data_IF_092622813951
#
_entry.id   IF_092622813951
#
_cell.length_a   1.000
_cell.length_b   1.000
_cell.length_c   1.000
_cell.angle_alpha   90.00
_cell.angle_beta   90.00
_cell.angle_gamma   90.00
#
_symmetry.space_group_name_H-M   'P 1'
#
loop_
_entity.id
_entity.type
_entity.pdbx_description
1 polymer ?
#
# COMPACT_ATOMS: atom_id res chain seq x y z
N UNK A 1 11.48 54.17 54.61
CA UNK A 1 11.29 54.97 53.20
C UNK A 1 11.78 53.57 52.37
N UNK A 2 11.05 52.73 51.58
CA UNK A 2 11.06 51.96 50.80
C UNK A 2 10.44 52.11 49.23
N UNK A 3 12.00 52.65 48.73
CA UNK A 3 11.99 53.18 47.32
C UNK A 3 11.10 51.84 46.28
N UNK A 4 9.79 51.87 46.21
CA UNK A 4 9.16 51.02 44.86
C UNK A 4 9.55 50.96 43.79
N UNK A 5 10.55 50.02 42.95
CA UNK A 5 11.11 50.11 41.69
C UNK A 5 10.09 50.04 41.11
N UNK A 6 9.16 51.13 39.69
CA UNK A 6 8.27 51.28 38.83
C UNK A 6 8.85 50.31 37.82
N UNK A 7 8.29 48.75 37.19
CA UNK A 7 9.02 48.22 36.14
C UNK A 7 8.79 49.05 34.98
N UNK A 8 9.80 49.02 33.86
CA UNK A 8 9.48 49.93 32.76
C UNK A 8 8.66 49.31 31.79
N UNK A 9 7.98 50.17 30.92
CA UNK A 9 6.75 50.08 30.10
C UNK A 9 7.30 49.23 29.32
N UNK A 10 6.78 47.94 28.34
CA UNK A 10 7.29 47.41 27.60
C UNK A 10 7.23 48.31 26.05
N UNK A 11 8.30 47.96 24.98
CA UNK A 11 8.65 48.42 23.72
C UNK A 11 7.56 48.52 22.83
N UNK A 12 7.22 49.00 22.18
CA UNK A 12 5.93 48.84 20.82
C UNK A 12 6.61 48.16 20.24
N UNK A 13 5.45 47.10 19.63
CA UNK A 13 5.75 46.37 18.39
C UNK A 13 6.35 46.77 17.07
N UNK A 14 7.03 46.02 16.68
CA UNK A 14 8.04 46.55 15.15
C UNK A 14 6.84 46.47 14.14
N UNK A 15 6.28 47.27 13.01
CA UNK A 15 5.83 46.78 11.87
C UNK A 15 6.37 45.96 10.87
N UNK A 16 5.61 45.11 10.62
CA UNK A 16 5.57 43.73 9.38
C UNK A 16 5.58 44.44 8.27
N UNK A 17 6.62 43.61 7.55
CA UNK A 17 6.37 44.58 6.12
C UNK A 17 5.42 43.46 5.66
N UNK A 18 4.42 43.94 5.01
CA UNK A 18 3.50 43.49 4.11
C UNK A 18 4.47 43.11 2.51
N UNK A 19 3.91 41.70 1.88
CA UNK A 19 4.13 41.23 0.87
C UNK A 19 3.72 42.07 -0.65
N UNK A 20 4.35 42.54 -1.03
CA UNK A 20 4.38 42.87 -2.73
C UNK A 20 3.08 41.80 -3.38
N UNK A 21 1.92 42.31 -3.38
CA UNK A 21 0.98 41.88 -4.45
C UNK A 21 1.62 41.99 -5.64
N UNK A 22 2.27 41.39 -6.51
CA UNK A 22 2.40 41.43 -8.11
C UNK A 22 1.47 40.06 -8.64
N UNK A 23 0.15 40.85 -8.80
CA UNK A 23 -0.94 40.86 -9.74
C UNK A 23 -0.10 40.31 -10.87
N UNK A 24 0.19 39.13 -11.64
CA UNK A 24 0.62 38.84 -13.18
C UNK A 24 -0.69 38.70 -14.21
N UNK A 25 -1.84 40.03 -14.49
CA UNK A 25 -2.72 39.48 -15.22
C UNK A 25 -2.29 38.71 -16.65
N UNK A 26 -2.59 37.23 -16.87
CA UNK A 26 -2.86 36.77 -17.91
C UNK A 26 -3.75 36.52 -18.83
N UNK A 27 -4.29 37.90 -19.71
CA UNK A 27 -4.95 38.01 -20.53
C UNK A 27 -5.09 36.81 -21.82
N UNK A 28 -6.13 36.87 -22.36
CA UNK A 28 -5.84 35.65 -23.32
C UNK A 28 -5.30 35.81 -24.55
N UNK A 29 -4.64 35.73 -25.21
CA UNK A 29 -4.76 36.04 -26.74
C UNK A 29 -5.41 34.89 -27.33
N UNK A 30 -6.45 35.71 -28.06
CA UNK A 30 -7.22 35.58 -29.33
C UNK A 30 -6.32 35.77 -30.59
N UNK A 31 -5.58 34.90 -31.37
CA UNK A 31 -4.93 35.13 -32.55
C UNK A 31 -6.02 34.27 -33.84
N UNK A 32 -6.95 35.11 -34.21
CA UNK A 32 -7.45 34.86 -35.52
C UNK A 32 -6.67 34.94 -37.17
N UNK A 33 -6.42 34.33 -37.84
CA UNK A 33 -6.68 34.15 -39.43
C UNK A 33 -5.39 35.31 -39.99
N UNK A 34 -4.59 34.74 -40.93
CA UNK A 34 -4.31 35.61 -42.08
C UNK A 34 -3.70 34.43 -42.62
N UNK A 35 -3.23 33.47 -43.63
CA UNK A 35 -3.84 33.78 -45.36
C UNK A 35 -2.20 34.12 -45.64
N UNK A 36 -1.92 33.43 -46.43
CA UNK A 36 -1.05 33.73 -47.36
C UNK A 36 -0.54 33.30 -48.02
N UNK A 37 -1.11 32.89 -49.55
CA UNK A 37 -1.35 31.89 -50.95
C UNK A 37 0.84 32.18 -51.54
N UNK A 38 1.02 30.78 -51.32
CA UNK A 38 2.07 30.71 -52.72
C UNK A 38 1.72 29.32 -52.70
N UNK A 39 0.88 28.81 -53.55
CA UNK A 39 1.36 28.77 -55.28
C UNK A 39 2.27 28.11 -55.29
N UNK A 40 2.80 26.57 -55.62
CA UNK A 40 3.65 25.79 -56.45
C UNK A 40 3.21 24.65 -56.70
N UNK A 41 2.33 24.77 -58.17
CA UNK A 41 2.07 23.79 -58.90
C UNK A 41 2.80 22.00 -58.72
N UNK A 42 2.43 21.01 -58.12
CA UNK A 42 3.14 19.48 -58.63
C UNK A 42 1.87 19.09 -59.14
N UNK A 43 2.46 18.03 -60.17
CA UNK A 43 0.83 17.46 -60.97
C UNK A 43 0.33 16.23 -60.26
N UNK A 44 -0.86 16.32 -60.85
CA UNK A 44 -1.73 15.00 -60.63
C UNK A 44 -1.16 13.91 -61.10
N UNK A 45 -0.24 12.87 -60.28
CA UNK A 45 0.17 11.53 -60.73
C UNK A 45 -0.88 11.09 -60.34
N UNK A 46 -2.11 10.73 -61.25
CA UNK A 46 -3.16 9.50 -61.28
C UNK A 46 -2.49 8.09 -61.54
N UNK A 47 -1.41 7.70 -61.00
CA UNK A 47 -0.78 6.45 -61.18
C UNK A 47 -1.74 5.06 -60.82
N UNK A 48 -2.75 5.06 -61.58
CA UNK A 48 -3.47 3.75 -61.71
C UNK A 48 -1.92 3.31 -61.28
N UNK A 49 -2.28 2.01 -60.16
CA UNK A 49 -1.05 0.98 -60.16
C UNK A 49 -1.82 -0.19 -60.82
N UNK A 50 -2.01 -0.15 -62.09
CA UNK A 50 -1.91 -1.34 -62.89
C UNK A 50 -0.60 -1.68 -63.71
N UNK A 51 0.06 -2.67 -63.05
CA UNK A 51 0.76 -3.60 -63.02
C UNK A 51 2.23 -3.17 -62.10
N UNK A 52 2.74 -4.31 -61.09
CA UNK A 52 2.71 -5.89 -61.32
C UNK A 52 2.32 -6.36 -60.30
N UNK A 53 0.76 -7.34 -60.58
CA UNK A 53 1.37 -8.64 -59.38
C UNK A 53 2.69 -9.05 -59.83
N UNK A 54 3.47 -9.47 -58.85
CA UNK A 54 4.40 -9.52 -59.21
C UNK A 54 4.65 -10.89 -58.22
N UNK A 55 5.06 -11.94 -58.91
CA UNK A 55 4.70 -13.81 -58.61
C UNK A 55 4.83 -13.80 -56.85
N UNK A 56 5.86 -13.20 -56.51
CA UNK A 56 5.84 -12.99 -55.06
C UNK A 56 4.43 -12.20 -54.23
N UNK A 57 4.32 -11.45 -54.58
CA UNK A 57 2.96 -11.01 -54.30
C UNK A 57 1.39 -11.96 -54.16
N UNK A 58 1.61 -12.58 -55.03
CA UNK A 58 0.32 -14.03 -55.07
C UNK A 58 0.52 -14.66 -53.76
N UNK A 59 2.07 -15.68 -53.88
CA UNK A 59 2.56 -16.37 -53.19
C UNK A 59 2.48 -15.64 -51.78
N UNK A 60 3.27 -14.79 -51.19
CA UNK A 60 2.62 -14.01 -50.13
C UNK A 60 1.27 -13.63 -49.73
N UNK A 61 0.51 -13.25 -50.52
CA UNK A 61 -1.32 -13.53 -50.31
C UNK A 61 -1.31 -15.20 -50.17
N UNK A 62 -1.14 -16.02 -50.81
CA UNK A 62 -1.26 -17.75 -50.55
C UNK A 62 -0.67 -18.10 -49.00
N UNK A 63 0.58 -17.47 -48.68
CA UNK A 63 1.08 -18.13 -47.51
C UNK A 63 0.47 -17.24 -46.24
N UNK A 64 -0.13 -15.81 -46.15
CA UNK A 64 -0.84 -15.15 -45.68
C UNK A 64 -2.56 -15.91 -45.55
N UNK A 65 -2.94 -16.04 -46.38
CA UNK A 65 -4.00 -16.90 -46.11
C UNK A 65 -3.85 -18.55 -45.82
N UNK A 66 -2.71 -18.89 -46.09
CA UNK A 66 -2.56 -20.53 -45.13
C UNK A 66 -2.25 -20.58 -43.88
N UNK A 67 -1.26 -19.03 -43.39
CA UNK A 67 -1.16 -18.91 -41.66
C UNK A 67 -2.30 -18.47 -41.06
N UNK A 68 -3.69 -17.74 -41.69
CA UNK A 68 -4.96 -17.40 -41.52
C UNK A 68 -5.46 -18.58 -41.47
N UNK A 69 -5.76 -19.68 -42.18
CA UNK A 69 -6.29 -20.40 -41.88
C UNK A 69 -5.79 -21.38 -40.81
N UNK A 70 -4.37 -21.45 -40.62
CA UNK A 70 -3.45 -22.60 -39.62
C UNK A 70 -3.68 -21.67 -37.84
N UNK A 71 -3.99 -20.21 -37.74
CA UNK A 71 -4.49 -19.50 -37.29
C UNK A 71 -5.85 -19.67 -36.46
N UNK A 72 -6.44 -20.43 -36.74
CA UNK A 72 -7.43 -20.77 -36.24
C UNK A 72 -8.46 -19.67 -37.22
N UNK A 73 -8.91 -19.83 -38.77
CA UNK A 73 -9.51 -18.98 -39.14
C UNK A 73 -11.02 -19.64 -39.36
N UNK A 74 -11.33 -20.51 -38.04
CA UNK A 74 -12.91 -20.44 -38.00
C UNK A 74 -13.50 -19.04 -37.48
N UNK A 75 -14.41 -18.39 -38.75
CA UNK A 75 -14.62 -17.47 -38.01
C UNK A 75 -16.21 -17.45 -36.97
N UNK A 76 -16.12 -19.23 -36.38
CA UNK A 76 -17.39 -19.21 -36.17
C UNK A 76 -16.54 -19.54 -34.23
N UNK A 77 -15.10 -19.59 -34.18
CA UNK A 77 -14.38 -19.29 -33.05
C UNK A 77 -14.08 -17.60 -33.17
N UNK A 78 -13.90 -16.72 -34.05
CA UNK A 78 -14.30 -15.62 -33.95
C UNK A 78 -14.99 -14.75 -33.22
N UNK A 79 -16.32 -15.49 -33.69
CA UNK A 79 -17.88 -15.21 -33.39
C UNK A 79 -18.43 -15.08 -32.29
N UNK A 80 -17.87 -16.84 -31.63
CA UNK A 80 -17.59 -17.05 -30.32
C UNK A 80 -16.91 -16.03 -28.84
N UNK A 81 -15.46 -15.99 -29.51
CA UNK A 81 -14.92 -14.76 -28.32
C UNK A 81 -15.07 -13.50 -28.15
N UNK A 82 -16.13 -13.23 -29.84
CA UNK A 82 -17.17 -11.99 -29.93
C UNK A 82 -18.29 -11.79 -28.98
N UNK A 83 -19.22 -12.64 -28.82
CA UNK A 83 -20.13 -12.81 -28.07
C UNK A 83 -19.76 -12.83 -26.90
N UNK A 84 -18.52 -13.76 -26.24
CA UNK A 84 -17.99 -13.94 -24.64
C UNK A 84 -17.47 -12.42 -24.63
N UNK A 85 -17.06 -11.58 -25.38
CA UNK A 85 -16.86 -9.94 -25.06
C UNK A 85 -17.88 -9.27 -24.51
N UNK A 86 -18.89 -9.63 -25.52
CA UNK A 86 -20.50 -8.64 -25.72
C UNK A 86 -20.53 -9.05 -24.26
N UNK A 87 -20.81 -10.34 -23.66
CA UNK A 87 -21.67 -10.79 -22.56
C UNK A 87 -20.77 -10.24 -21.58
N UNK A 88 -19.15 -9.83 -21.70
CA UNK A 88 -18.61 -9.28 -20.44
C UNK A 88 -18.29 -7.72 -20.41
N UNK A 89 -19.00 -7.43 -21.59
CA UNK A 89 -18.72 -5.61 -21.62
C UNK A 89 -20.66 -5.27 -21.19
N UNK A 90 -21.68 -6.31 -21.41
CA UNK A 90 -22.75 -5.89 -20.45
C UNK A 90 -22.36 -6.11 -19.15
N UNK A 91 -22.19 -6.82 -18.89
CA UNK A 91 -21.76 -7.34 -17.39
C UNK A 91 -21.11 -6.49 -16.24
N UNK A 92 -20.46 -5.77 -17.66
CA UNK A 92 -19.37 -4.94 -16.03
C UNK A 92 -19.92 -3.38 -16.60
N UNK A 93 -20.68 -3.34 -17.75
CA UNK A 93 -22.32 -2.16 -17.29
C UNK A 93 -22.79 -2.16 -16.58
N UNK A 94 -23.18 -3.37 -16.49
CA UNK A 94 -24.79 -3.38 -15.65
C UNK A 94 -23.56 -3.61 -13.97
N UNK A 95 -22.68 -3.97 -13.47
CA UNK A 95 -21.77 -3.54 -12.52
C UNK A 95 -21.73 -1.76 -12.45
N UNK A 96 -21.27 -1.21 -13.36
CA UNK A 96 -21.12 -0.31 -13.22
C UNK A 96 -22.51 0.80 -12.56
N UNK A 97 -23.91 0.53 -13.74
CA UNK A 97 -25.15 0.71 -13.32
C UNK A 97 -24.87 1.24 -11.53
N UNK A 98 -24.97 -0.64 -11.21
CA UNK A 98 -25.34 -0.91 -10.20
C UNK A 98 -24.75 -0.14 -8.97
N UNK A 99 -23.28 0.32 -9.24
CA UNK A 99 -22.16 0.84 -8.59
C UNK A 99 -23.07 2.43 -8.19
N UNK A 100 -23.34 3.14 -9.42
CA UNK A 100 -23.82 4.19 -9.87
C UNK A 100 -25.52 4.73 -8.66
N UNK A 101 -25.97 3.41 -9.35
CA UNK A 101 -27.63 3.00 -8.19
C UNK A 101 -27.14 3.29 -6.70
N UNK A 102 -26.42 2.69 -6.13
CA UNK A 102 -25.65 2.33 -4.84
C UNK A 102 -25.28 3.75 -4.34
N UNK A 103 -24.67 4.79 -5.43
CA UNK A 103 -24.35 5.74 -4.76
C UNK A 103 -22.77 5.76 -5.10
N UNK A 104 -22.21 4.94 -4.95
CA UNK A 104 -20.53 4.68 -5.41
C UNK A 104 -20.29 5.68 -6.01
N UNK A 105 -19.58 7.28 -5.05
CA UNK A 105 -18.78 7.92 -6.51
C UNK A 105 -17.76 7.38 -7.58
N UNK A 106 -18.04 7.25 -8.67
CA UNK A 106 -16.80 6.86 -9.23
C UNK A 106 -14.90 7.26 -8.89
N UNK A 107 -14.23 6.18 -8.84
CA UNK A 107 -13.18 7.22 -7.94
C UNK A 107 -12.46 7.98 -8.93
N UNK A 108 -11.95 9.11 -9.07
CA UNK A 108 -11.41 9.76 -9.90
C UNK A 108 -10.19 9.55 -10.68
N UNK A 109 -9.58 9.72 -11.63
CA UNK A 109 -8.83 8.83 -11.96
C UNK A 109 -7.70 8.93 -11.45
N UNK A 110 -7.14 10.45 -11.02
CA UNK A 110 -6.01 10.20 -9.72
C UNK A 110 -6.06 9.34 -8.18
N UNK A 111 -7.11 9.00 -8.13
CA UNK A 111 -7.17 8.30 -7.23
C UNK A 111 -7.49 6.74 -7.01
N UNK A 112 -7.86 6.10 -8.46
CA UNK A 112 -7.52 5.27 -9.32
C UNK A 112 -5.83 4.78 -9.67
N UNK A 113 -5.36 6.04 -9.81
CA UNK A 113 -3.74 5.49 -9.94
C UNK A 113 -3.12 5.69 -8.30
N UNK A 114 -3.65 6.61 -7.30
CA UNK A 114 -2.76 6.23 -5.99
C UNK A 114 -3.14 4.41 -5.77
N UNK A 115 -4.40 4.09 -6.03
CA UNK A 115 -4.66 2.54 -5.59
C UNK A 115 -3.67 1.44 -6.37
N UNK A 116 -3.98 2.28 -7.79
CA UNK A 116 -2.45 1.21 -8.62
C UNK A 116 -1.72 1.27 -7.49
N UNK A 117 -0.74 2.48 -7.39
CA UNK A 117 0.16 2.67 -6.75
C UNK A 117 -0.08 2.21 -5.72
N UNK A 118 -0.66 1.91 -4.89
CA UNK A 118 -0.88 1.39 -3.26
C UNK A 118 -0.96 -0.22 -2.99
N UNK A 119 -1.55 -0.92 -4.10
CA UNK A 119 -1.76 -2.08 -4.66
C UNK A 119 -0.58 -2.67 -5.29
N UNK A 120 0.19 -2.16 -6.10
CA UNK A 120 1.03 -2.63 -7.16
C UNK A 120 2.50 -2.62 -5.92
N UNK A 121 2.69 -1.93 -4.53
CA UNK A 121 3.22 -2.31 -4.36
C UNK A 121 3.18 -3.60 -3.08
N UNK A 122 2.09 -4.19 -3.26
CA UNK A 122 2.06 -5.44 -2.31
C UNK A 122 3.09 -6.76 -3.52
N UNK A 123 3.66 -7.12 -3.14
CA UNK A 123 4.97 -8.06 -3.62
C UNK A 123 3.46 -9.75 -3.78
N UNK A 124 3.42 -10.06 -4.85
CA UNK A 124 1.95 -10.48 -5.45
C UNK A 124 2.57 -12.09 -4.99
N UNK A 125 3.79 -12.44 -5.36
CA UNK A 125 4.88 -13.49 -5.30
C UNK A 125 5.65 -13.71 -3.96
N UNK A 126 6.02 -14.67 -3.27
CA UNK A 126 6.89 -15.03 -2.27
C UNK A 126 8.24 -14.93 -2.38
N UNK A 127 8.67 -14.77 -3.43
CA UNK A 127 10.01 -14.55 -4.22
C UNK A 127 10.06 -13.31 -4.25
N UNK A 128 9.23 -12.73 -4.96
CA UNK A 128 9.01 -10.80 -4.37
C UNK A 128 9.33 -9.67 -3.02
N UNK A 129 8.87 -11.01 -2.36
CA UNK A 129 9.08 -10.80 -0.52
C UNK A 129 10.59 -10.71 -0.23
N UNK A 130 11.17 -11.58 -0.72
CA UNK A 130 12.37 -12.27 -0.48
C UNK A 130 13.63 -11.23 -0.15
N UNK A 131 13.55 -10.67 0.80
CA UNK A 131 14.68 -9.73 0.74
C UNK A 131 16.47 -10.36 0.15
N UNK A 132 16.76 -9.39 -0.39
CA UNK A 132 17.86 -10.07 -1.65
C UNK A 132 18.96 -10.38 -0.01
N UNK A 133 19.46 -11.35 0.40
CA UNK A 133 20.80 -11.74 1.08
C UNK A 133 22.05 -11.90 0.09
N UNK A 134 23.23 -11.29 0.72
CA UNK A 134 23.89 -11.36 0.20
C UNK A 134 24.53 -12.81 0.12
N UNK A 135 24.93 -13.18 -1.24
CA UNK A 135 25.13 -15.02 -1.46
C UNK A 135 26.88 -14.79 -1.12
N UNK A 136 26.98 -14.86 0.21
CA UNK A 136 28.18 -15.46 0.89
C UNK A 136 28.62 -16.99 0.55
N UNK A 137 29.75 -16.85 -0.70
CA UNK A 137 29.88 -18.18 -0.32
C UNK A 137 29.84 -18.80 -2.40
N UNK A 138 29.04 -18.06 -2.92
CA UNK A 138 29.12 -18.58 -4.21
C UNK A 138 29.97 -18.72 -5.64
N UNK A 139 31.87 -18.44 -4.77
CA UNK A 139 32.71 -17.90 -5.72
C UNK A 139 33.79 -19.45 -5.37
N UNK A 140 33.80 -19.98 -4.14
CA UNK A 140 34.92 -20.70 -3.71
C UNK A 140 33.54 -22.00 -4.82
N UNK A 141 34.90 -22.79 -5.76
CA UNK A 141 34.50 -23.65 -6.85
C UNK A 141 34.67 -25.19 -5.25
N UNK A 142 33.66 -25.85 -5.57
CA UNK A 142 33.37 -26.88 -4.40
C UNK A 142 34.73 -27.52 -4.76
N UNK A 143 35.79 -27.64 -3.65
CA UNK A 143 37.25 -28.76 -4.06
C UNK A 143 36.62 -29.62 -3.46
N UNK A 144 36.42 -30.74 -3.45
CA UNK A 144 35.77 -32.17 -2.59
C UNK A 144 36.84 -31.97 -1.92
N UNK A 145 36.84 -32.50 -0.53
CA UNK A 145 37.47 -32.97 -0.11
C UNK A 145 38.65 -33.69 -0.22
N UNK A 146 39.89 -33.45 -0.01
CA UNK A 146 40.67 -35.23 -0.46
C UNK A 146 40.04 -36.53 0.28
N UNK A 147 40.20 -37.47 -0.71
CA UNK A 147 39.69 -38.89 -0.04
C UNK A 147 40.73 -39.01 1.22
N UNK A 148 39.68 -39.10 2.61
CA UNK A 148 40.92 -39.46 3.51
C UNK A 148 41.74 -41.00 3.29
N UNK A 149 42.78 -40.48 3.32
CA UNK A 149 44.08 -41.81 2.90
C UNK A 149 43.96 -42.20 4.12
N UNK A 150 43.08 -43.50 4.47
CA UNK A 150 43.31 -44.67 5.23
C UNK A 150 42.63 -43.53 6.81
N UNK A 151 41.04 -44.03 7.11
CA UNK A 151 40.72 -43.89 8.36
C UNK A 151 40.83 -45.60 8.89
N UNK A 152 41.82 -45.97 9.28
CA UNK A 152 42.17 -47.69 10.21
C UNK A 152 40.84 -47.40 11.08
N UNK A 153 40.81 -48.57 11.06
CA UNK A 153 39.16 -49.32 11.79
C UNK A 153 37.67 -48.76 10.88
N UNK A 154 37.30 -48.75 9.48
CA UNK A 154 36.24 -49.04 9.12
C UNK A 154 36.13 -50.18 8.81
N UNK A 155 35.15 -51.03 9.87
CA UNK A 155 34.63 -52.45 9.78
C UNK A 155 33.98 -52.73 8.08
N UNK A 156 34.38 -54.11 8.15
CA UNK A 156 34.04 -54.87 6.74
C UNK A 156 32.41 -54.40 6.94
N UNK A 157 31.88 -54.48 4.91
CA UNK A 157 30.26 -54.58 5.11
C UNK A 157 29.81 -55.96 5.79
N UNK A 158 30.50 -57.07 6.07
CA UNK A 158 29.92 -58.18 6.17
C UNK A 158 29.85 -58.04 7.76
N UNK A 159 31.30 -57.29 8.54
CA UNK A 159 31.23 -57.51 9.87
C UNK A 159 30.42 -56.21 10.20
N UNK A 160 29.94 -55.72 9.50
CA UNK A 160 28.74 -54.80 10.11
C UNK A 160 27.79 -54.91 9.80
N UNK A 161 27.16 -55.74 8.88
CA UNK A 161 25.81 -56.91 8.95
C UNK A 161 26.12 -57.53 10.19
N UNK A 162 27.21 -58.55 10.47
CA UNK A 162 27.11 -59.38 11.29
C UNK A 162 26.63 -58.84 12.64
N UNK A 163 26.93 -57.73 12.98
CA UNK A 163 26.83 -56.96 14.45
C UNK A 163 25.51 -56.16 14.32
N UNK A 164 25.42 -55.66 12.91
CA UNK A 164 23.45 -55.01 13.06
C UNK A 164 22.70 -55.77 12.75
N UNK A 165 22.72 -56.81 11.91
CA UNK A 165 21.91 -57.85 11.40
C UNK A 165 20.49 -58.69 12.35
N UNK A 166 20.99 -57.81 13.81
CA UNK A 166 19.79 -57.90 15.05
C UNK A 166 19.34 -56.57 15.45
N UNK A 167 19.61 -55.71 14.76
CA UNK A 167 18.96 -54.13 14.80
C UNK A 167 17.70 -54.19 14.93
N UNK A 168 16.76 -54.81 15.89
CA UNK A 168 15.36 -54.01 15.46
C UNK A 168 15.22 -52.89 15.30
N UNK A 169 15.21 -51.83 14.67
CA UNK A 169 14.72 -50.67 14.58
C UNK A 169 13.19 -50.26 15.90
N UNK A 170 13.46 -50.29 16.81
CA UNK A 170 12.28 -49.48 17.49
C UNK A 170 11.49 -48.89 16.21
N UNK A 171 10.09 -49.17 16.39
CA UNK A 171 9.54 -48.56 15.19
C UNK A 171 8.72 -47.43 16.30
N UNK A 172 8.84 -45.99 15.46
CA UNK A 172 8.89 -45.02 15.83
C UNK A 172 7.35 -45.00 16.65
N UNK A 173 7.45 -44.37 17.80
CA UNK A 173 5.94 -44.40 18.66
C UNK A 173 5.05 -43.92 17.51
N UNK A 174 4.34 -44.75 17.18
CA UNK A 174 2.58 -44.01 16.48
C UNK A 174 2.99 -42.98 16.24
N UNK A 175 2.89 -41.85 15.48
CA UNK A 175 2.76 -41.02 15.85
C UNK A 175 1.46 -40.36 16.02
N UNK A 176 1.39 -39.51 16.92
CA UNK A 176 -0.32 -39.11 18.30
C UNK A 176 -1.11 -38.46 16.33
N UNK A 177 -2.40 -38.78 16.67
CA UNK A 177 -3.37 -38.52 15.55
C UNK A 177 -3.04 -36.81 15.29
N UNK A 178 -2.70 -36.00 13.98
CA UNK A 178 -2.46 -34.97 14.26
C UNK A 178 -3.60 -34.36 13.77
N UNK A 179 -4.27 -33.35 14.95
CA UNK A 179 -5.39 -32.30 14.65
C UNK A 179 -5.19 -32.26 13.02
N UNK A 180 -6.51 -32.75 12.75
CA UNK A 180 -6.87 -31.60 11.31
C UNK A 180 -6.81 -30.46 11.04
N UNK A 181 -6.19 -29.95 9.70
CA UNK A 181 -5.82 -28.69 9.16
C UNK A 181 -7.17 -27.82 9.34
N UNK A 182 -8.45 -28.47 9.54
CA UNK A 182 -9.19 -27.51 9.56
C UNK A 182 -9.68 -26.84 11.09
N UNK A 183 -9.25 -27.88 11.94
CA UNK A 183 -9.39 -27.74 13.39
C UNK A 183 -8.53 -26.69 13.71
N UNK A 184 -6.90 -26.25 13.25
CA UNK A 184 -6.10 -25.56 13.61
C UNK A 184 -6.60 -24.05 12.97
N UNK A 185 -7.44 -24.60 11.89
CA UNK A 185 -7.73 -23.13 11.15
C UNK A 185 -8.82 -22.67 12.29
N UNK A 186 -9.79 -22.84 13.06
CA UNK A 186 -10.79 -22.34 13.51
C UNK A 186 -9.97 -22.38 15.01
N UNK A 187 -9.47 -22.71 15.96
CA UNK A 187 -8.89 -22.13 16.97
C UNK A 187 -7.93 -21.10 16.71
N UNK A 188 -6.82 -20.71 15.16
CA UNK A 188 -6.75 -19.74 15.42
C UNK A 188 -7.55 -19.04 14.82
N UNK A 189 -8.71 -18.57 14.18
CA UNK A 189 -9.76 -17.74 14.11
C UNK A 189 -10.44 -16.94 15.81
N UNK A 190 -10.05 -18.70 16.46
CA UNK A 190 -10.97 -17.98 17.42
C UNK A 190 -9.88 -17.48 18.98
N UNK A 191 -8.80 -17.81 18.55
CA UNK A 191 -7.86 -16.88 19.22
C UNK A 191 -7.67 -15.00 18.70
N UNK A 192 -7.42 -14.96 17.16
CA UNK A 192 -8.19 -13.82 16.81
C UNK A 192 -9.08 -13.40 17.35
N UNK A 193 -10.68 -14.24 17.57
CA UNK A 193 -11.07 -12.63 17.99
C UNK A 193 -11.30 -12.71 19.83
N UNK A 194 -10.49 -13.71 20.43
CA UNK A 194 -10.25 -13.10 21.96
C UNK A 194 -9.06 -12.59 22.41
N UNK A 195 -8.53 -11.88 21.50
CA UNK A 195 -7.13 -10.98 22.12
C UNK A 195 -6.03 -12.31 22.15
N UNK A 196 -5.94 -13.42 21.92
CA UNK A 196 -5.08 -14.65 21.85
C UNK A 196 -5.15 -15.80 22.75
N UNK A 197 -6.29 -15.78 23.34
CA UNK A 197 -6.87 -16.59 23.96
C UNK A 197 -8.10 -17.68 23.88
N UNK A 198 -8.51 -18.63 23.79
CA UNK A 198 -9.43 -19.66 23.70
C UNK A 198 -10.13 -19.52 24.31
N UNK A 199 -11.57 -19.21 24.66
CA UNK A 199 -12.97 -19.22 25.43
C UNK A 199 -12.62 -20.40 26.24
N UNK A 200 -11.92 -21.59 26.10
CA UNK A 200 -11.90 -22.92 27.33
C UNK A 200 -10.71 -22.06 28.43
N UNK A 201 -9.72 -21.89 27.74
CA UNK A 201 -8.36 -21.05 28.56
C UNK A 201 -8.77 -19.99 29.13
N UNK A 202 -9.81 -19.07 28.42
CA UNK A 202 -10.30 -17.74 30.13
C UNK A 202 -11.06 -18.47 30.64
N UNK A 203 -11.96 -19.53 30.66
CA UNK A 203 -12.82 -20.14 31.39
C UNK A 203 -12.13 -21.08 32.35
N UNK A 204 -11.12 -21.32 31.97
CA UNK A 204 -9.90 -22.03 33.39
C UNK A 204 -9.04 -20.86 34.15
N UNK A 205 -9.10 -19.88 33.12
CA UNK A 205 -8.05 -18.88 34.20
C UNK A 205 -9.23 -18.59 35.13
N UNK A 206 -10.19 -18.70 34.93
CA UNK A 206 -11.26 -17.37 35.58
C UNK A 206 -11.53 -17.99 36.34
N UNK A 207 -11.37 -19.67 36.08
CA UNK A 207 -11.76 -20.70 37.81
C UNK A 207 -10.91 -21.11 38.54
N UNK A 208 -9.36 -21.04 37.93
CA UNK A 208 -8.34 -21.11 38.45
C UNK A 208 -7.88 -19.93 39.55
N UNK A 209 -8.04 -18.52 38.82
CA UNK A 209 -7.84 -17.57 39.49
C UNK A 209 -8.48 -17.48 41.01
N UNK A 210 -9.77 -17.72 40.84
CA UNK A 210 -10.77 -17.50 41.93
C UNK A 210 -11.42 -16.06 42.45
N UNK A 211 -10.88 -15.30 41.09
CA UNK A 211 -11.27 -14.08 40.99
C UNK A 211 -12.61 -13.27 40.77
N UNK A 212 -13.14 -12.73 41.51
CA UNK A 212 -14.64 -12.44 40.85
C UNK A 212 -14.42 -11.68 39.20
N UNK A 213 -14.80 -11.66 38.24
CA UNK A 213 -14.26 -10.31 36.93
C UNK A 213 -14.30 -9.34 37.03
N UNK A 214 -13.34 -8.49 36.90
CA UNK A 214 -13.11 -7.62 36.76
C UNK A 214 -13.15 -7.51 35.65
N UNK A 215 -14.05 -7.47 34.89
CA UNK A 215 -14.79 -7.05 33.48
C UNK A 215 -15.93 -6.75 33.04
N UNK A 216 -17.37 -6.13 34.32
CA UNK A 216 -17.89 -5.48 33.99
C UNK A 216 -18.17 -3.92 34.82
N UNK A 217 -16.97 -3.65 35.53
CA UNK A 217 -17.01 -2.42 36.23
C UNK A 217 -15.98 -1.47 35.88
N UNK A 218 -14.94 -1.89 34.93
CA UNK A 218 -14.26 -0.76 34.42
C UNK A 218 -14.85 -0.47 32.80
N UNK A 219 -16.10 0.00 32.55
CA UNK A 219 -16.54 1.13 31.62
C UNK A 219 -16.33 2.10 32.12
N UNK A 220 -15.40 3.29 31.87
CA UNK A 220 -14.90 4.89 32.22
C UNK A 220 -16.44 4.95 32.12
N UNK A 221 -16.71 5.52 33.47
CA UNK A 221 -18.34 6.11 33.43
C UNK A 221 -18.25 7.20 31.61
N UNK A 222 -19.41 7.11 31.11
CA UNK A 222 -19.82 7.55 30.35
C UNK A 222 -19.61 9.31 30.37
N UNK A 223 -18.45 9.68 29.78
CA UNK A 223 -17.85 11.45 29.53
C UNK A 223 -19.58 11.93 29.65
N UNK A 224 -19.28 13.23 30.42
CA UNK A 224 -20.17 14.46 30.19
C UNK A 224 -19.93 15.19 29.01
N UNK A 225 -20.49 14.70 27.84
CA UNK A 225 -20.06 16.13 26.92
C UNK A 225 -18.88 17.32 26.92
N UNK A 226 -19.45 17.80 27.94
CA UNK A 226 -18.11 18.54 28.61
C UNK A 226 -16.93 17.73 29.15
N UNK A 227 -16.77 17.12 29.62
CA UNK A 227 -15.76 16.40 30.05
C UNK A 227 -15.03 15.96 28.49
N UNK A 228 -15.63 15.16 27.36
CA UNK A 228 -15.06 15.28 26.76
C UNK A 228 -13.99 16.17 25.55
N UNK A 229 -14.91 17.19 25.45
CA UNK A 229 -14.75 18.85 25.52
C UNK A 229 -13.45 19.04 25.86
N UNK A 230 -13.52 18.90 27.23
CA UNK A 230 -12.35 19.45 27.81
C UNK A 230 -11.12 18.50 27.41
N UNK A 231 -11.41 17.20 27.45
CA UNK A 231 -10.33 16.31 26.83
C UNK A 231 -9.80 16.33 25.73
N UNK A 232 -10.78 16.52 24.94
CA UNK A 232 -10.10 16.72 23.32
C UNK A 232 -9.50 18.46 23.01
N UNK A 233 -9.29 19.19 24.36
CA UNK A 233 -9.12 20.51 24.06
C UNK A 233 -7.71 20.24 24.67
N UNK A 234 -7.36 19.83 25.51
CA UNK A 234 -5.84 19.17 26.19
C UNK A 234 -5.15 17.80 25.36
N UNK A 235 -5.70 17.25 24.42
CA UNK A 235 -4.95 16.95 23.73
C UNK A 235 -4.54 17.51 22.34
N UNK A 236 -5.15 18.63 21.90
CA UNK A 236 -5.09 19.53 20.67
C UNK A 236 -4.26 20.36 21.55
N UNK A 237 -4.16 20.84 23.13
CA UNK A 237 -3.12 22.41 23.62
C UNK A 237 -1.58 20.82 23.75
N UNK A 238 -1.50 19.71 23.56
CA UNK A 238 -0.39 18.67 23.59
C UNK A 238 0.29 18.82 22.26
N UNK A 239 -0.60 18.31 21.54
CA UNK A 239 -0.30 18.28 20.21
C UNK A 239 0.67 19.90 19.59
N UNK A 240 -0.07 21.16 20.04
CA UNK A 240 0.43 22.31 19.51
C UNK A 240 1.71 22.27 20.09
N UNK A 241 2.21 21.69 21.55
CA UNK A 241 3.87 21.74 22.09
C UNK A 241 4.59 20.99 21.67
N UNK A 242 4.08 19.77 21.14
CA UNK A 242 4.86 18.94 20.37
C UNK A 242 5.33 19.65 19.16
N UNK A 243 4.44 20.64 18.27
CA UNK A 243 4.85 20.96 17.04
C UNK A 243 5.89 22.40 17.24
N UNK A 244 5.68 22.81 17.97
CA UNK A 244 6.37 24.06 18.96
C UNK A 244 7.69 23.56 19.41
N UNK A 245 7.30 22.50 20.08
CA UNK A 245 9.16 21.38 20.56
C UNK A 245 10.15 21.16 19.33
N UNK A 246 9.19 20.85 18.24
CA UNK A 246 9.54 20.42 17.03
C UNK A 246 10.33 20.83 16.45
N UNK A 247 9.74 22.39 16.27
CA UNK A 247 10.23 23.36 15.09
C UNK A 247 11.30 24.10 16.19
N UNK A 248 11.51 23.88 17.61
CA UNK A 248 12.48 24.30 18.20
C UNK A 248 13.51 23.64 18.14
N UNK A 249 13.64 22.30 17.92
CA UNK A 249 15.07 21.14 17.90
C UNK A 249 15.52 21.41 16.19
N UNK A 250 14.53 22.12 15.37
CA UNK A 250 15.30 21.92 14.03
C UNK A 250 15.63 23.51 14.23
N UNK A 251 15.29 24.18 14.75
CA UNK A 251 16.20 26.08 14.87
C UNK A 251 17.59 25.24 15.54
N UNK A 252 16.88 24.42 16.73
CA UNK A 252 18.74 24.28 17.09
C UNK A 252 19.63 23.61 16.25
N UNK A 253 18.81 22.96 15.12
CA UNK A 253 20.04 21.99 14.70
C UNK A 253 20.02 22.79 12.90
N UNK A 254 19.66 23.86 12.77
CA UNK A 254 20.03 24.82 11.90
C UNK A 254 19.13 24.60 10.52
N UNK A 255 18.43 24.05 10.23
CA UNK A 255 17.43 23.48 9.48
C UNK A 255 16.03 23.61 9.31
N UNK A 256 15.14 24.95 10.22
CA UNK A 256 14.14 25.63 10.43
C UNK A 256 13.59 25.91 9.12
N UNK A 257 14.37 26.37 8.36
CA UNK A 257 13.94 26.82 6.72
C UNK A 257 13.10 25.70 6.05
N UNK A 258 13.27 24.49 6.10
CA UNK A 258 12.43 23.29 5.60
C UNK A 258 11.24 23.16 6.22
N UNK A 259 11.07 23.27 7.42
CA UNK A 259 9.96 23.00 8.40
C UNK A 259 9.08 24.15 8.76
N UNK A 260 9.46 25.76 8.79
CA UNK A 260 9.02 26.20 9.41
C UNK A 260 7.85 26.43 9.02
N UNK A 261 7.26 26.60 7.35
CA UNK A 261 6.31 27.37 7.20
C UNK A 261 5.19 26.12 7.33
N UNK A 262 5.64 24.87 7.07
CA UNK A 262 4.83 23.43 6.92
C UNK A 262 3.75 23.48 8.88
N UNK A 263 5.18 23.48 9.48
CA UNK A 263 4.67 23.47 10.77
C UNK A 263 4.28 24.37 11.53
N UNK A 264 4.42 25.63 11.11
CA UNK A 264 3.12 26.78 11.38
C UNK A 264 1.88 26.71 11.08
N UNK A 265 1.98 26.84 9.73
CA UNK A 265 0.17 25.69 9.50
C UNK A 265 -0.25 24.57 10.12
N UNK A 266 -0.16 23.73 10.42
CA UNK A 266 -0.06 22.86 11.15
C UNK A 266 -0.73 23.56 12.62
N UNK A 267 0.00 24.00 13.35
CA UNK A 267 0.17 25.07 14.42
C UNK A 267 -1.33 26.14 14.82
N UNK A 268 -1.49 26.56 13.06
CA UNK A 268 -2.84 27.67 12.86
C UNK A 268 -3.50 26.90 12.73
N UNK A 269 -3.70 25.37 12.12
CA UNK A 269 -5.39 24.56 11.71
C UNK A 269 -5.70 24.19 13.13
N UNK A 270 -4.38 23.61 14.24
CA UNK A 270 -4.89 23.07 15.66
C UNK A 270 -5.38 24.38 16.30
N UNK A 271 -5.08 25.56 16.43
CA UNK A 271 -5.28 26.46 17.17
C UNK A 271 -6.98 27.23 16.45
N UNK A 272 -7.30 26.70 15.30
CA UNK A 272 -8.56 27.15 14.67
C UNK A 272 -9.43 25.78 14.90
N UNK A 273 -9.16 24.82 15.23
CA UNK A 273 -9.77 23.48 16.03
C UNK A 273 -10.26 23.40 17.26
N UNK A 274 -9.34 24.38 17.83
CA UNK A 274 -9.37 24.77 19.31
C UNK A 274 -10.37 25.80 19.97
N UNK A 275 -10.32 26.79 18.42
CA UNK A 275 -11.51 27.73 18.87
C UNK A 275 -12.81 27.31 18.21
N UNK A 276 -12.91 25.98 17.38
CA UNK A 276 -14.14 25.61 17.21
C UNK A 276 -14.50 24.85 18.45
N UNK A 277 -13.87 24.38 19.38
CA UNK A 277 -13.99 23.37 20.28
C UNK A 277 -14.75 24.42 21.10
N UNK A 278 -14.44 25.77 21.63
CA UNK A 278 -14.17 27.40 22.63
C UNK A 278 -16.16 27.54 22.17
N UNK A 279 -16.32 27.85 20.35
CA UNK A 279 -17.88 27.73 20.49
C UNK A 279 -18.41 26.34 20.41
N UNK A 280 -18.43 25.47 20.46
CA UNK A 280 -19.14 24.30 20.57
C UNK A 280 -19.30 24.47 21.94
N UNK A 281 -18.75 24.40 23.19
CA UNK A 281 -18.71 24.14 24.37
C UNK A 281 -19.66 25.79 25.27
N UNK A 282 -19.50 27.10 24.24
CA UNK A 282 -20.33 27.52 24.52
C UNK A 282 -21.87 27.79 24.00
N UNK A 283 -22.34 27.28 22.92
CA UNK A 283 -23.77 27.06 21.92
C UNK A 283 -23.93 25.94 22.81
N UNK A 284 -23.79 24.69 23.43
CA UNK A 284 -23.89 23.55 23.89
C UNK A 284 -24.77 23.75 26.11
N UNK A 285 -24.46 25.01 26.20
CA UNK A 285 -24.98 26.10 27.74
C UNK A 285 -25.70 26.91 27.95
#
# INVERSE_FOLDING_TARGET
>A
PVSLLTPAAPAPPRPIPTPNTHIVDSSPSLRSASETLVSSCLPMATHRSTLRRSYVDADEARMNRALARLNGGDEAVKKLGIAYSDVNRAKIAAQRAAHAAAGVIPLEPWQQDLLKRRTHSVPKSVSERAVPVPRVGVGRRYEPPPPIAFVPHRKTADEVRLEHNGYKRDKAPRCAPTRSADERKDELAMRRQFAGKTPEEIARETVESGRPRRGAADVPPALTEEEQIARMRDDIADEIAERQDFLDQMVAAGRSNEYAAQIQAEIAERMADMRKLDALARDGN
#
